data_IF_090787245681
#
_entry.id   IF_090787245681
#
_cell.length_a   1.000
_cell.length_b   1.000
_cell.length_c   1.000
_cell.angle_alpha   90.00
_cell.angle_beta   90.00
_cell.angle_gamma   90.00
#
_symmetry.space_group_name_H-M   'P 1'
#
loop_
_entity.id
_entity.type
_entity.pdbx_description
1 polymer ?
#
# COMPACT_ATOMS: atom_id res chain seq x y z
N UNK A 1 -10.75 -33.27 -5.93
CA UNK A 1 -10.04 -32.22 -6.31
C UNK A 1 -11.19 -31.34 -6.49
N UNK A 2 -12.82 -31.05 -6.16
CA UNK A 2 -12.75 -30.26 -6.12
C UNK A 2 -12.65 -28.96 -4.96
N UNK A 3 -12.92 -30.07 -3.69
CA UNK A 3 -12.74 -29.71 -2.57
C UNK A 3 -11.16 -28.97 -2.09
N UNK A 4 -10.29 -29.74 -2.60
CA UNK A 4 -8.79 -29.35 -2.43
C UNK A 4 -8.97 -28.03 -3.26
N UNK A 5 -9.15 -27.66 -4.42
CA UNK A 5 -8.89 -26.09 -5.12
C UNK A 5 -9.47 -25.18 -4.32
N UNK A 6 -10.48 -25.73 -3.35
CA UNK A 6 -11.64 -24.59 -2.51
C UNK A 6 -10.62 -24.05 -1.65
N UNK A 7 -10.04 -25.31 -0.46
CA UNK A 7 -9.31 -25.16 0.56
C UNK A 7 -8.02 -24.44 -0.24
N UNK A 8 -7.03 -24.92 -1.06
CA UNK A 8 -5.90 -24.18 -0.86
C UNK A 8 -6.45 -22.52 -1.46
N UNK A 9 -7.16 -22.28 -2.41
CA UNK A 9 -7.54 -20.63 -2.19
C UNK A 9 -8.49 -19.87 -1.34
N UNK A 10 -8.91 -20.69 -0.14
CA UNK A 10 -9.48 -20.04 0.94
C UNK A 10 -7.82 -20.06 2.07
N UNK A 11 -6.68 -21.00 1.75
CA UNK A 11 -5.87 -20.71 2.37
C UNK A 11 -4.75 -19.60 1.86
N UNK A 12 -4.31 -19.20 0.53
CA UNK A 12 -4.19 -18.40 0.32
C UNK A 12 -4.93 -16.96 0.30
N UNK A 13 -6.14 -16.85 0.51
CA UNK A 13 -7.07 -15.57 0.63
C UNK A 13 -6.94 -15.43 1.93
N UNK A 14 -6.90 -16.40 3.03
CA UNK A 14 -6.27 -16.09 4.39
C UNK A 14 -5.26 -15.65 4.61
N UNK A 15 -4.05 -16.57 4.16
CA UNK A 15 -2.43 -16.27 4.63
C UNK A 15 -2.44 -14.86 4.31
N UNK A 16 -2.92 -14.63 2.87
CA UNK A 16 -2.85 -12.90 2.58
C UNK A 16 -3.59 -12.15 2.96
N UNK A 17 -4.42 -11.88 3.61
CA UNK A 17 -4.89 -11.45 4.43
C UNK A 17 -4.70 -11.16 5.85
N UNK A 18 -4.30 -11.88 6.48
CA UNK A 18 -2.86 -12.13 8.11
C UNK A 18 -1.98 -11.45 7.71
N UNK A 19 -1.35 -11.94 6.47
CA UNK A 19 0.00 -11.38 6.36
C UNK A 19 -0.09 -9.68 6.15
N UNK A 20 -1.05 -9.50 5.56
CA UNK A 20 -1.11 -7.77 5.32
C UNK A 20 -1.88 -6.77 6.51
N UNK A 21 -2.56 -7.71 7.30
CA UNK A 21 -3.07 -7.08 8.46
C UNK A 21 -2.04 -7.02 9.58
N UNK A 22 -1.17 -7.91 9.85
CA UNK A 22 -0.37 -8.25 11.16
C UNK A 22 1.17 -7.31 10.31
N UNK A 23 1.43 -7.20 8.69
CA UNK A 23 2.74 -6.53 8.30
C UNK A 23 2.06 -5.01 8.69
N UNK A 24 0.71 -4.80 8.33
CA UNK A 24 0.57 -3.15 8.22
C UNK A 24 0.47 -3.09 9.76
N UNK A 25 -0.05 -3.56 10.35
CA UNK A 25 0.15 -2.89 12.14
C UNK A 25 1.87 -3.25 12.83
N UNK A 26 2.70 -4.12 12.14
CA UNK A 26 3.56 -4.04 12.49
C UNK A 26 4.24 -2.74 11.74
N UNK A 27 4.46 -2.03 11.12
CA UNK A 27 5.29 -1.33 9.64
C UNK A 27 3.90 0.04 10.23
N UNK A 28 3.44 0.03 11.18
CA UNK A 28 2.30 1.00 11.35
C UNK A 28 3.03 2.39 11.84
N UNK A 29 4.22 1.88 12.97
CA UNK A 29 4.57 3.32 13.50
C UNK A 29 5.40 4.12 12.23
N UNK A 30 6.31 3.29 11.92
CA UNK A 30 7.24 3.32 10.54
C UNK A 30 6.33 4.33 9.52
N UNK A 31 5.12 3.56 9.32
CA UNK A 31 4.50 4.42 8.41
C UNK A 31 4.11 6.07 8.96
N UNK A 32 3.32 5.85 10.05
CA UNK A 32 3.05 7.54 10.74
C UNK A 32 3.58 8.36 11.28
N UNK A 33 5.48 7.83 11.46
CA UNK A 33 6.17 8.63 11.41
C UNK A 33 7.05 9.20 10.17
N UNK A 34 7.04 8.03 9.05
CA UNK A 34 7.09 8.63 7.76
C UNK A 34 5.80 10.02 7.45
N UNK A 35 4.86 9.19 7.11
CA UNK A 35 3.41 10.63 6.83
C UNK A 35 3.63 11.48 7.35
N UNK A 36 4.20 12.18 8.52
CA UNK A 36 4.16 13.41 9.56
C UNK A 36 5.15 13.30 8.93
N UNK A 37 6.53 13.16 9.02
CA UNK A 37 7.74 14.09 7.79
C UNK A 37 6.80 14.24 6.82
N UNK A 38 6.38 13.91 6.05
CA UNK A 38 6.07 13.87 4.79
C UNK A 38 5.62 15.30 4.89
N UNK A 39 4.33 15.19 5.42
CA UNK A 39 2.94 16.40 5.82
C UNK A 39 3.67 17.68 6.30
N UNK A 40 5.10 17.69 6.86
CA UNK A 40 5.61 19.25 6.85
C UNK A 40 6.52 19.82 6.24
N UNK A 41 6.18 21.00 5.84
CA UNK A 41 6.87 21.99 5.07
C UNK A 41 7.87 22.97 5.70
N UNK A 42 9.13 23.07 5.50
CA UNK A 42 9.75 23.53 6.28
C UNK A 42 9.24 25.72 6.63
N UNK A 43 9.04 25.85 7.55
CA UNK A 43 8.56 26.86 7.94
C UNK A 43 9.70 27.73 8.44
N UNK A 44 9.59 29.36 7.82
CA UNK A 44 10.76 30.46 8.20
C UNK A 44 11.94 29.80 8.59
N UNK A 45 12.75 28.94 8.09
CA UNK A 45 14.62 28.62 8.37
C UNK A 45 14.12 27.56 9.20
N UNK A 46 13.11 26.93 10.18
CA UNK A 46 12.91 25.79 10.95
C UNK A 46 12.36 24.88 10.74
N UNK A 47 12.77 23.53 10.65
CA UNK A 47 11.84 22.59 10.04
C UNK A 47 11.76 21.67 11.93
N UNK A 48 10.47 21.81 12.07
CA UNK A 48 10.10 20.84 13.71
C UNK A 48 11.03 19.42 13.72
N UNK A 49 10.96 19.04 12.35
CA UNK A 49 11.97 17.52 12.28
C UNK A 49 12.85 17.41 11.10
N UNK A 50 14.24 17.51 11.61
CA UNK A 50 14.98 16.92 10.84
C UNK A 50 15.26 15.81 10.47
N UNK A 51 14.99 14.84 11.17
CA UNK A 51 15.18 13.43 10.40
C UNK A 51 13.68 12.69 11.46
N UNK A 52 13.27 11.85 10.22
CA UNK A 52 12.06 10.47 10.59
C UNK A 52 12.61 10.12 11.97
N UNK A 53 13.56 9.99 12.40
CA UNK A 53 13.97 9.25 14.09
C UNK A 53 13.20 10.10 14.92
N UNK A 54 13.29 11.88 15.00
CA UNK A 54 12.73 12.95 15.15
C UNK A 54 11.52 12.61 16.07
N UNK A 55 10.35 12.46 14.85
CA UNK A 55 9.03 12.19 15.12
C UNK A 55 9.22 11.07 15.61
N UNK A 56 9.80 9.87 15.83
CA UNK A 56 9.85 8.62 16.77
C UNK A 56 10.07 8.78 18.27
N UNK A 57 10.92 9.49 18.13
CA UNK A 57 11.54 10.23 19.71
C UNK A 57 10.77 10.91 20.22
N UNK A 58 9.74 12.25 19.54
CA UNK A 58 8.96 12.58 20.04
C UNK A 58 7.71 11.89 21.13
N UNK A 59 6.99 11.37 20.19
CA UNK A 59 5.93 10.31 20.51
C UNK A 59 6.40 9.61 21.57
N UNK A 60 7.59 8.89 21.85
CA UNK A 60 8.55 8.77 23.32
C UNK A 60 8.23 9.49 23.93
N UNK A 61 9.13 11.01 23.97
CA UNK A 61 9.40 11.57 24.81
C UNK A 61 7.85 12.48 25.75
N UNK A 62 7.07 12.23 24.68
CA UNK A 62 5.65 12.40 25.02
C UNK A 62 4.98 11.59 26.02
N UNK A 63 5.48 10.25 25.78
CA UNK A 63 4.71 9.46 26.12
C UNK A 63 3.20 9.04 25.72
N UNK A 64 3.62 9.13 24.06
CA UNK A 64 1.99 9.21 23.45
C UNK A 64 2.44 7.81 22.31
N UNK A 65 3.66 7.43 22.64
CA UNK A 65 3.52 5.94 21.85
C UNK A 65 2.30 5.08 20.83
N UNK A 66 1.37 5.27 21.71
CA UNK A 66 0.13 4.64 21.34
C UNK A 66 -0.66 5.42 20.12
N UNK A 67 0.02 6.77 20.18
CA UNK A 67 -0.74 7.55 19.30
C UNK A 67 0.19 7.31 18.41
N UNK A 68 1.45 6.55 17.43
CA UNK A 68 1.87 6.26 16.50
C UNK A 68 0.64 5.34 15.80
N UNK A 69 0.11 4.81 16.57
CA UNK A 69 -1.29 4.19 15.83
C UNK A 69 -2.39 4.71 15.14
N UNK A 70 -2.33 5.98 15.78
CA UNK A 70 -3.84 6.88 15.33
C UNK A 70 -4.09 7.05 13.54
N UNK A 71 -5.49 6.53 13.70
CA UNK A 71 -5.87 6.27 12.31
C UNK A 71 -5.78 4.50 11.97
N UNK A 72 -5.13 3.57 12.46
CA UNK A 72 -4.97 1.99 12.24
C UNK A 72 -6.22 1.94 11.50
N UNK A 73 -7.14 1.68 12.53
CA UNK A 73 -8.28 0.82 12.05
C UNK A 73 -9.47 1.86 10.96
N UNK A 74 -9.18 2.87 10.63
CA UNK A 74 -9.76 3.99 9.37
C UNK A 74 -8.40 3.63 8.27
N UNK A 75 -7.15 3.37 8.59
CA UNK A 75 -6.26 2.52 7.21
C UNK A 75 -6.89 1.52 7.33
N UNK A 76 -7.44 0.26 7.96
CA UNK A 76 -7.60 -0.81 7.61
C UNK A 76 -8.72 -1.06 6.92
N UNK A 77 -9.46 -0.17 7.53
CA UNK A 77 -11.25 -0.48 7.05
C UNK A 77 -10.98 0.17 5.26
N UNK A 78 -10.55 1.09 5.18
CA UNK A 78 -10.27 1.82 3.59
C UNK A 78 -9.32 0.63 3.04
N UNK A 79 -8.29 0.11 3.27
CA UNK A 79 -7.67 -0.59 2.70
C UNK A 79 -8.80 -1.73 2.38
N UNK A 80 -9.54 -2.72 3.27
CA UNK A 80 -10.50 -3.66 2.83
C UNK A 80 -11.07 -3.40 1.80
N UNK A 81 -11.68 -2.35 1.90
CA UNK A 81 -13.06 -1.75 0.86
C UNK A 81 -12.18 -1.30 -0.20
N UNK A 82 -11.02 -0.89 -0.30
CA UNK A 82 -10.17 -0.56 -1.57
C UNK A 82 -9.90 -1.96 -2.46
N UNK A 83 -9.71 -3.06 -1.86
CA UNK A 83 -9.25 -4.10 -2.42
C UNK A 83 -10.37 -4.79 -2.64
N UNK A 84 -11.78 -4.73 -2.36
CA UNK A 84 -12.46 -5.48 -2.38
C UNK A 84 -12.94 -4.72 -4.14
N UNK A 85 -13.17 -3.14 -3.88
CA UNK A 85 -13.74 -2.89 -5.25
C UNK A 85 -12.58 -2.73 -6.22
N UNK A 86 -11.86 -2.79 -5.75
CA UNK A 86 -10.33 -2.64 -6.75
C UNK A 86 -10.82 -4.21 -7.44
N UNK A 87 -10.75 -5.24 -7.00
CA UNK A 87 -11.02 -6.73 -7.56
C UNK A 87 -12.24 -6.83 -8.16
N UNK A 88 -13.34 -6.99 -7.69
CA UNK A 88 -14.51 -6.55 -8.43
C UNK A 88 -14.43 -6.00 -9.41
N UNK A 89 -14.12 -4.49 -9.41
CA UNK A 89 -13.79 -3.66 -10.59
C UNK A 89 -13.25 -4.42 -11.66
N UNK A 90 -12.21 -4.30 -11.46
CA UNK A 90 -11.37 -5.01 -12.19
C UNK A 90 -11.76 -6.57 -13.21
N UNK A 91 -12.43 -7.51 -12.22
CA UNK A 91 -12.98 -8.35 -12.72
C UNK A 91 -13.95 -8.02 -13.50
N UNK A 92 -14.84 -6.84 -13.31
CA UNK A 92 -16.14 -6.89 -14.35
C UNK A 92 -15.56 -6.31 -15.64
N UNK A 93 -14.36 -5.31 -15.17
CA UNK A 93 -13.86 -4.57 -16.75
C UNK A 93 -13.50 -5.55 -17.72
N UNK A 94 -12.67 -6.73 -16.74
CA UNK A 94 -12.04 -7.65 -17.89
C UNK A 94 -13.24 -8.38 -18.66
N UNK A 95 -14.50 -9.03 -17.61
CA UNK A 95 -15.38 -9.78 -18.15
C UNK A 95 -16.19 -8.85 -19.48
N UNK A 96 -16.10 -7.69 -19.20
CA UNK A 96 -17.01 -6.75 -20.28
C UNK A 96 -15.92 -7.05 -21.63
N UNK A 97 -14.66 -6.62 -21.30
CA UNK A 97 -13.73 -6.39 -22.23
C UNK A 97 -13.82 -7.47 -23.53
N UNK A 98 -13.28 -9.02 -22.34
CA UNK A 98 -14.19 -9.64 -22.83
C UNK A 98 -14.94 -10.06 -23.79
N UNK A 99 -15.92 -9.90 -23.56
CA UNK A 99 -17.37 -10.38 -23.97
C UNK A 99 -17.66 -9.25 -25.38
N UNK A 100 -16.89 -8.32 -25.40
CA UNK A 100 -17.56 -7.29 -26.21
C UNK A 100 -16.16 -7.74 -27.44
N UNK A 101 -14.65 -7.63 -26.93
CA UNK A 101 -14.02 -8.03 -28.03
C UNK A 101 -13.81 -9.40 -28.82
N UNK A 102 -14.35 -10.53 -28.33
CA UNK A 102 -14.17 -11.94 -28.43
C UNK A 102 -12.74 -12.22 -28.39
N UNK A 103 -11.81 -11.68 -27.76
CA UNK A 103 -10.08 -12.30 -27.00
C UNK A 103 -10.77 -12.98 -26.48
N UNK A 104 -9.73 -14.79 -26.55
CA UNK A 104 -9.79 -15.15 -25.42
C UNK A 104 -8.53 -14.93 -24.49
N UNK A 105 -7.96 -14.26 -24.68
CA UNK A 105 -6.72 -13.73 -24.16
C UNK A 105 -6.30 -11.92 -24.21
N UNK A 106 -6.39 -11.28 -22.64
CA UNK A 106 -6.06 -10.11 -22.54
C UNK A 106 -4.56 -9.73 -22.49
N UNK A 107 -4.40 -8.77 -23.65
CA UNK A 107 -2.80 -8.25 -23.72
C UNK A 107 -2.62 -7.29 -22.84
N UNK A 108 -1.24 -7.49 -21.99
CA UNK A 108 -0.74 -6.52 -21.35
C UNK A 108 -1.14 -5.28 -21.28
N UNK A 109 -1.03 -4.58 -22.24
CA UNK A 109 -1.75 -3.00 -22.72
C UNK A 109 -2.98 -3.17 -22.46
N UNK A 110 -3.91 -3.83 -22.47
CA UNK A 110 -5.65 -3.71 -22.33
C UNK A 110 -5.68 -4.10 -20.78
N UNK A 111 -4.44 -5.17 -20.43
CA UNK A 111 -5.05 -5.88 -19.07
C UNK A 111 -4.44 -4.10 -18.01
N UNK A 112 -3.48 -3.61 -18.48
CA UNK A 112 -2.96 -2.13 -17.48
C UNK A 112 -3.79 -1.22 -17.56
N UNK A 113 -4.67 -1.00 -19.20
CA UNK A 113 -6.21 0.06 -18.85
C UNK A 113 -7.23 -0.60 -17.62
N UNK A 114 -7.76 -1.87 -17.89
CA UNK A 114 -8.73 -2.29 -17.20
C UNK A 114 -7.93 -1.81 -15.56
N UNK A 115 -7.24 -2.60 -15.03
CA UNK A 115 -6.26 -2.10 -14.17
C UNK A 115 -6.61 -0.84 -13.82
N UNK A 116 -6.15 -0.14 -14.37
CA UNK A 116 -5.97 1.80 -14.42
C UNK A 116 -7.54 2.02 -14.00
N UNK A 117 -8.30 1.86 -14.48
CA UNK A 117 -10.00 1.96 -14.68
C UNK A 117 -10.42 1.10 -13.23
N UNK A 118 -9.84 0.12 -12.68
CA UNK A 118 -10.48 -0.46 -11.70
C UNK A 118 -10.19 0.40 -10.71
N UNK A 119 -8.53 0.78 -10.67
CA UNK A 119 -7.74 1.75 -9.58
C UNK A 119 -8.19 2.64 -9.77
N UNK A 120 -9.19 3.41 -10.51
CA UNK A 120 -9.69 5.06 -10.62
C UNK A 120 -10.82 4.96 -9.82
N UNK A 121 -11.97 4.07 -10.20
CA UNK A 121 -13.23 3.83 -9.37
C UNK A 121 -13.05 3.55 -7.61
N UNK A 122 -11.96 2.58 -7.53
CA UNK A 122 -11.42 2.60 -6.20
C UNK A 122 -11.25 4.01 -5.31
N UNK A 123 -9.58 4.36 -6.05
CA UNK A 123 -9.64 5.33 -5.71
C UNK A 123 -11.01 6.72 -5.04
N UNK A 124 -11.88 6.50 -6.30
CA UNK A 124 -12.90 8.34 -6.17
C UNK A 124 -13.60 7.17 -4.58
N UNK A 125 -13.89 6.06 -4.80
CA UNK A 125 -14.76 5.44 -3.53
C UNK A 125 -14.34 5.76 -2.72
N UNK A 126 -13.27 5.12 -1.95
CA UNK A 126 -12.21 5.05 -0.71
C UNK A 126 -11.38 6.76 -0.22
N UNK A 127 -11.48 7.59 -1.13
CA UNK A 127 -11.08 8.92 -0.93
C UNK A 127 -11.33 9.32 0.14
N UNK A 128 -13.00 9.68 0.78
CA UNK A 128 -12.75 9.87 2.04
C UNK A 128 -11.97 9.54 3.32
N UNK A 129 -12.10 8.07 3.03
CA UNK A 129 -11.44 7.26 4.38
C UNK A 129 -10.03 7.44 4.15
N UNK A 130 -9.43 7.47 3.15
CA UNK A 130 -7.71 7.51 3.01
C UNK A 130 -7.40 9.40 3.49
N UNK A 131 -8.24 10.37 2.81
CA UNK A 131 -8.01 11.60 3.37
C UNK A 131 -8.09 11.56 5.49
N UNK A 132 -9.38 11.13 5.36
CA UNK A 132 -9.48 11.27 7.03
C UNK A 132 -8.35 10.21 7.78
N UNK A 133 -7.97 8.80 7.15
CA UNK A 133 -6.92 8.06 8.06
C UNK A 133 -5.82 9.04 7.88
N UNK A 134 -5.25 10.18 6.79
CA UNK A 134 -4.40 11.37 6.57
C UNK A 134 -4.04 12.12 7.64
N UNK A 135 -5.41 12.65 7.80
CA UNK A 135 -5.47 13.38 8.60
C UNK A 135 -5.16 12.66 10.41
N UNK A 136 -5.60 11.94 10.93
CA UNK A 136 -5.62 11.25 11.80
C UNK A 136 -4.03 10.84 12.05
N UNK A 137 -3.65 10.22 11.09
CA UNK A 137 -2.09 9.97 11.35
C UNK A 137 -1.01 11.29 10.96
N UNK A 138 -1.22 12.53 10.52
CA UNK A 138 -0.65 13.33 10.71
C UNK A 138 -1.35 14.35 11.60
N UNK A 139 -2.29 14.56 12.44
CA UNK A 139 -2.55 15.36 14.10
C UNK A 139 -1.86 15.06 14.60
N UNK A 140 -1.52 15.94 15.59
CA UNK A 140 -0.51 16.02 16.90
C UNK A 140 -0.64 14.70 17.57
N UNK A 141 0.40 14.19 18.12
CA UNK A 141 0.08 13.04 19.12
C UNK A 141 -0.66 13.39 19.83
N UNK A 142 -1.78 12.09 20.35
CA UNK A 142 -2.53 12.56 21.70
C UNK A 142 -3.86 13.01 21.16
N UNK A 143 -3.99 13.66 20.12
CA UNK A 143 -5.05 14.83 19.57
C UNK A 143 -5.93 14.66 18.53
N UNK A 144 -5.28 13.18 18.00
CA UNK A 144 -6.16 12.16 16.52
C UNK A 144 -7.54 12.58 16.88
N UNK A 145 -8.66 12.80 16.21
CA UNK A 145 -10.23 13.01 16.32
C UNK A 145 -10.87 11.33 15.79
N UNK A 146 -11.71 11.03 16.01
CA UNK A 146 -12.08 9.44 15.79
C UNK A 146 -12.33 9.36 14.30
N UNK A 147 -12.68 8.33 13.32
CA UNK A 147 -12.66 8.60 12.19
C UNK A 147 -14.73 9.66 11.59
N UNK A 148 -15.31 9.36 12.84
CA UNK A 148 -16.68 9.91 12.10
C UNK A 148 -16.45 11.81 12.55
N UNK A 149 -16.01 11.74 13.45
CA UNK A 149 -15.46 13.50 13.89
C UNK A 149 -14.50 13.45 12.76
N UNK A 150 -13.80 13.04 12.33
CA UNK A 150 -12.51 13.32 11.09
C UNK A 150 -13.40 13.53 10.00
N UNK A 151 -14.72 12.82 9.50
CA UNK A 151 -15.32 12.64 8.18
C UNK A 151 -16.12 14.19 8.39
N UNK A 152 -16.85 14.37 9.60
CA UNK A 152 -17.83 15.53 9.62
C UNK A 152 -17.15 16.97 10.31
N UNK A 153 -15.74 16.96 9.96
CA UNK A 153 -14.68 18.34 10.41
C UNK A 153 -14.85 18.49 9.30
N UNK A 154 -15.49 19.63 8.44
CA UNK A 154 -15.24 20.17 7.14
C UNK A 154 -16.07 20.06 6.05
N UNK A 155 -15.99 20.56 5.20
CA UNK A 155 -16.55 20.55 3.98
C UNK A 155 -16.64 19.07 3.07
N UNK A 156 -17.41 18.41 2.33
CA UNK A 156 -17.58 17.08 2.32
C UNK A 156 -16.68 17.41 0.97
N UNK A 157 -16.54 18.14 0.05
CA UNK A 157 -15.11 18.98 -1.02
C UNK A 157 -14.03 18.24 -0.14
N UNK A 158 -13.68 18.65 0.48
CA UNK A 158 -12.54 18.34 2.06
C UNK A 158 -12.31 16.94 1.84
N UNK A 159 -13.24 15.94 1.76
CA UNK A 159 -12.94 14.79 2.01
C UNK A 159 -12.13 13.82 1.02
N UNK A 160 -12.50 14.47 -0.48
CA UNK A 160 -11.99 14.09 -1.38
C UNK A 160 -10.79 15.23 -1.88
N UNK A 161 -10.01 15.69 -0.74
CA UNK A 161 -8.85 16.30 -0.82
C UNK A 161 -7.87 15.18 -1.11
N UNK A 162 -6.49 15.40 -2.37
CA UNK A 162 -5.79 15.08 -2.63
C UNK A 162 -6.49 13.78 -3.78
N UNK A 163 -7.48 13.85 -4.24
CA UNK A 163 -8.43 12.96 -5.28
C UNK A 163 -7.39 13.17 -7.27
N UNK A 164 -7.23 13.97 -7.37
CA UNK A 164 -6.57 14.03 -8.35
C UNK A 164 -4.98 13.68 -8.54
N UNK A 165 -4.69 13.18 -7.05
CA UNK A 165 -3.21 12.48 -7.23
C UNK A 165 -3.66 11.23 -6.74
N UNK A 166 -4.83 11.02 -5.99
CA UNK A 166 -4.74 9.31 -6.14
C UNK A 166 -5.14 8.98 -7.82
N UNK A 167 -6.00 9.93 -8.22
CA UNK A 167 -6.19 9.27 -9.74
C UNK A 167 -4.72 9.22 -10.63
N UNK A 168 -3.88 9.97 -10.49
CA UNK A 168 -2.93 10.12 -11.07
C UNK A 168 -1.46 8.75 -10.30
N UNK A 169 -1.57 8.35 -9.28
CA UNK A 169 -1.12 7.56 -8.69
C UNK A 169 -1.28 6.03 -8.75
N UNK A 170 -2.71 5.76 -9.72
CA UNK A 170 -3.32 4.81 -10.36
C UNK A 170 -2.60 4.01 -11.42
N UNK A 171 -1.67 5.00 -11.91
CA UNK A 171 -0.50 4.35 -12.84
C UNK A 171 0.82 4.05 -11.89
N UNK A 172 1.03 3.96 -10.61
CA UNK A 172 2.30 3.40 -10.11
C UNK A 172 2.22 1.65 -10.41
N UNK A 173 1.28 1.07 -10.22
CA UNK A 173 1.20 -0.47 -10.13
C UNK A 173 1.84 -0.67 -11.70
N UNK A 174 1.10 -0.23 -12.71
CA UNK A 174 1.24 0.01 -14.17
C UNK A 174 2.89 0.24 -14.15
N UNK A 175 3.84 1.27 -14.07
CA UNK A 175 4.92 1.55 -13.90
C UNK A 175 5.77 0.42 -13.29
N UNK A 176 5.36 -0.22 -11.86
CA UNK A 176 6.19 -1.44 -11.35
C UNK A 176 6.09 -2.62 -12.36
N UNK A 177 4.96 -3.44 -12.86
CA UNK A 177 4.74 -3.83 -13.52
C UNK A 177 5.91 -4.31 -14.87
N UNK A 178 5.69 -2.89 -15.61
CA UNK A 178 6.54 -2.76 -16.76
C UNK A 178 7.49 -2.73 -16.65
N UNK A 179 8.28 -2.22 -15.13
CA UNK A 179 9.65 -2.48 -14.85
C UNK A 179 9.71 -3.92 -14.70
N UNK A 180 9.12 -4.43 -14.29
CA UNK A 180 9.34 -5.79 -13.65
C UNK A 180 9.61 -6.73 -14.84
N UNK A 181 8.57 -6.79 -15.46
CA UNK A 181 8.24 -7.23 -16.97
C UNK A 181 9.43 -7.18 -18.05
N UNK A 182 10.10 -5.80 -18.26
CA UNK A 182 11.61 -5.46 -18.90
C UNK A 182 12.57 -6.14 -18.42
N UNK A 183 12.75 -6.15 -16.93
CA UNK A 183 13.70 -6.52 -15.85
C UNK A 183 13.96 -8.37 -15.94
N UNK A 184 12.72 -8.93 -16.02
CA UNK A 184 12.52 -10.13 -16.22
C UNK A 184 12.96 -10.69 -17.66
N UNK A 185 12.07 -10.03 -18.67
CA UNK A 185 12.74 -10.51 -19.90
C UNK A 185 14.29 -10.48 -20.21
N UNK A 186 15.14 -9.37 -19.56
CA UNK A 186 16.58 -9.43 -19.65
C UNK A 186 17.37 -10.37 -19.21
N UNK A 187 16.59 -10.65 -17.93
CA UNK A 187 17.29 -11.93 -17.16
C UNK A 187 17.03 -13.48 -17.87
N UNK A 188 16.26 -13.11 -18.40
CA UNK A 188 15.81 -14.76 -19.07
C UNK A 188 16.80 -14.68 -20.70
N UNK A 189 16.61 -13.61 -21.08
CA UNK A 189 17.48 -13.15 -22.48
C UNK A 189 19.19 -14.10 -21.73
N UNK A 190 19.48 -13.07 -20.86
CA UNK A 190 21.11 -13.78 -20.11
C UNK A 190 21.35 -14.90 -20.18
N UNK A 191 20.79 -15.36 -19.58
CA UNK A 191 19.79 -17.35 -19.02
C UNK A 191 20.41 -18.01 -20.28
N UNK A 192 19.90 -17.74 -21.06
CA UNK A 192 19.66 -18.44 -22.93
C UNK A 192 21.08 -18.80 -23.55
N UNK A 193 21.36 -17.15 -23.58
CA UNK A 193 22.68 -16.81 -23.76
C UNK A 193 23.98 -17.64 -23.03
N UNK A 194 23.75 -18.15 -21.88
CA UNK A 194 24.69 -19.40 -20.81
C UNK A 194 25.09 -20.52 -21.25
N UNK A 195 24.11 -21.09 -22.30
CA UNK A 195 24.32 -22.29 -22.78
C UNK A 195 23.80 -23.27 -21.79
N UNK A 196 23.02 -22.85 -20.23
CA UNK A 196 23.45 -24.19 -18.95
C UNK A 196 21.72 -24.30 -19.20
N UNK A 197 21.51 -25.44 -20.00
CA UNK A 197 20.22 -26.27 -20.18
C UNK A 197 19.45 -26.39 -18.93
N UNK A 198 18.21 -25.91 -18.72
CA UNK A 198 17.63 -26.14 -17.00
C UNK A 198 16.21 -25.92 -17.08
N UNK A 199 15.19 -26.26 -17.86
CA UNK A 199 14.16 -26.43 -17.30
C UNK A 199 13.18 -25.40 -17.31
N UNK A 200 11.71 -25.93 -17.60
CA UNK A 200 10.32 -24.64 -17.85
C UNK A 200 10.74 -23.69 -16.95
N UNK A 201 10.82 -22.34 -17.52
CA UNK A 201 11.52 -20.58 -16.79
C UNK A 201 10.01 -20.32 -15.37
N UNK A 202 10.65 -21.05 -14.44
CA UNK A 202 10.23 -20.17 -13.38
C UNK A 202 11.30 -19.58 -12.45
N UNK A 203 11.18 -18.19 -12.49
CA UNK A 203 12.28 -17.30 -11.80
C UNK A 203 12.48 -18.05 -10.20
N UNK A 204 13.43 -18.32 -9.31
CA UNK A 204 13.63 -18.21 -8.10
C UNK A 204 13.00 -17.90 -7.25
N UNK A 205 12.18 -17.66 -6.20
CA UNK A 205 11.40 -16.93 -5.46
C UNK A 205 12.07 -15.81 -5.05
N UNK A 206 13.24 -15.62 -4.68
CA UNK A 206 14.16 -14.55 -4.08
C UNK A 206 14.68 -14.12 -5.62
N UNK A 207 15.09 -14.72 -6.33
CA UNK A 207 15.02 -13.85 -7.58
C UNK A 207 13.76 -12.96 -8.05
N UNK A 208 12.51 -13.44 -8.02
CA UNK A 208 11.05 -12.79 -8.07
C UNK A 208 11.04 -11.61 -7.03
N UNK A 209 11.35 -12.45 -6.13
CA UNK A 209 11.17 -11.10 -4.77
C UNK A 209 12.18 -9.88 -5.18
N UNK A 210 13.24 -9.89 -5.37
CA UNK A 210 14.45 -8.94 -5.55
C UNK A 210 13.51 -8.25 -7.00
N UNK A 211 13.65 -8.57 -7.86
CA UNK A 211 13.16 -7.67 -9.05
C UNK A 211 11.77 -6.97 -9.01
N UNK A 212 10.93 -7.82 -8.04
CA UNK A 212 9.57 -7.05 -7.66
C UNK A 212 10.11 -5.49 -6.25
N UNK A 213 11.13 -6.09 -5.91
CA UNK A 213 11.47 -5.15 -4.60
C UNK A 213 12.28 -3.81 -5.69
N UNK A 214 13.14 -4.53 -6.83
CA UNK A 214 13.69 -3.62 -7.55
C UNK A 214 12.75 -2.55 -8.63
N UNK A 215 11.72 -3.14 -8.97
CA UNK A 215 10.76 -2.75 -9.83
C UNK A 215 10.00 -1.91 -8.86
N UNK A 216 9.27 -2.22 -7.83
CA UNK A 216 8.48 -1.03 -6.41
C UNK A 216 9.59 0.15 -6.26
N UNK A 217 10.71 -0.08 -6.36
CA UNK A 217 11.77 1.17 -5.55
C UNK A 217 11.56 1.99 -6.96
N UNK A 218 11.71 1.31 -8.01
CA UNK A 218 11.90 2.53 -9.44
C UNK A 218 10.12 3.27 -10.15
N UNK A 219 9.39 2.26 -9.48
CA UNK A 219 8.31 3.17 -9.41
C UNK A 219 7.69 4.01 -8.04
N UNK A 220 8.63 3.79 -7.49
CA UNK A 220 7.80 4.39 -5.88
C UNK A 220 8.77 5.61 -6.56
N UNK A 221 10.15 5.63 -6.39
CA UNK A 221 10.83 7.27 -6.67
C UNK A 221 10.22 7.81 -7.82
N UNK A 222 9.78 7.33 -9.02
CA UNK A 222 9.12 7.86 -9.85
C UNK A 222 7.91 8.76 -9.37
N UNK A 223 6.99 8.24 -8.80
CA UNK A 223 5.82 8.53 -8.61
C UNK A 223 5.82 9.99 -6.86
N UNK A 224 6.91 9.67 -6.61
CA UNK A 224 7.46 10.53 -5.26
C UNK A 224 6.71 11.23 -5.09
N UNK A 225 7.21 12.06 -5.93
CA UNK A 225 6.74 13.19 -5.39
C UNK A 225 5.29 13.85 -5.86
N UNK A 226 4.40 12.91 -6.73
CA UNK A 226 3.10 13.09 -6.42
C UNK A 226 2.62 12.36 -5.36
N UNK A 227 3.22 11.35 -4.16
CA UNK A 227 3.44 10.76 -2.94
C UNK A 227 3.23 11.87 -2.32
N UNK A 228 4.18 12.51 -2.11
CA UNK A 228 4.58 13.78 -1.44
C UNK A 228 3.13 14.97 -1.14
N UNK A 229 3.08 15.41 -2.26
CA UNK A 229 2.46 16.12 -2.60
C UNK A 229 0.62 15.68 -1.78
N UNK A 230 0.33 14.42 -1.88
CA UNK A 230 -0.78 14.00 -1.72
C UNK A 230 -0.89 14.07 -0.25
N UNK A 231 0.01 13.38 0.47
CA UNK A 231 0.17 13.35 1.96
C UNK A 231 0.10 14.84 2.15
N UNK A 232 0.47 15.65 2.27
CA UNK A 232 0.44 17.08 2.37
C UNK A 232 -0.81 17.95 1.91
N UNK A 233 -1.33 17.33 0.71
CA UNK A 233 -2.66 18.09 1.16
C UNK A 233 -3.74 17.53 1.98
N UNK A 234 -3.32 16.21 2.16
CA UNK A 234 -4.41 15.10 2.78
C UNK A 234 -4.14 15.40 4.72
N UNK A 235 -2.80 16.38 4.77
CA UNK A 235 -2.41 16.30 5.62
C UNK A 235 -3.67 17.29 7.17
N UNK A 236 -3.53 16.75 8.08
CA UNK A 236 -4.34 18.24 8.85
C UNK A 236 -4.12 19.01 9.33
N UNK A 237 -4.97 20.24 9.28
CA UNK A 237 -4.29 21.69 9.69
C UNK A 237 -4.07 21.73 10.77
N UNK A 238 -2.81 22.26 11.71
CA UNK A 238 -2.97 22.22 12.74
C UNK A 238 -3.65 23.60 13.28
N UNK A 239 -4.65 23.45 14.16
CA UNK A 239 -5.44 23.81 14.79
C UNK A 239 -4.61 24.28 16.11
N UNK A 240 -3.45 25.41 15.94
CA UNK A 240 -2.78 26.06 17.15
C UNK A 240 -3.90 27.23 18.01
N UNK A 241 -4.76 26.81 18.34
CA UNK A 241 -5.43 27.92 19.32
C UNK A 241 -4.50 28.64 20.60
N UNK A 242 -2.96 29.12 20.22
CA UNK A 242 -2.40 29.26 21.06
C UNK A 242 -1.18 30.55 20.48
N UNK A 243 -1.10 30.62 18.90
CA UNK A 243 -0.29 31.27 18.18
C UNK A 243 -0.60 32.26 17.40
N UNK A 244 -0.06 33.65 17.76
CA UNK A 244 -0.53 35.04 17.14
C UNK A 244 -0.31 34.93 15.38
N UNK A 245 0.81 33.79 15.08
CA UNK A 245 0.79 33.57 13.66
C UNK A 245 0.34 32.66 13.12
N UNK A 246 -0.48 33.10 12.48
CA UNK A 246 -1.46 32.12 11.39
C UNK A 246 -0.46 30.92 10.72
N UNK A 247 -0.07 29.87 10.62
CA UNK A 247 0.50 29.25 9.76
C UNK A 247 -0.24 28.82 8.50
N UNK A 248 0.30 28.52 7.85
CA UNK A 248 -0.08 28.77 6.46
C UNK A 248 -1.19 27.46 6.45
N UNK A 249 -2.54 27.58 5.95
CA UNK A 249 -3.62 26.77 5.96
C UNK A 249 -2.87 26.09 5.17
N UNK A 250 -2.80 24.73 5.19
CA UNK A 250 -2.30 23.55 4.30
C UNK A 250 -2.81 23.99 2.50
N UNK A 251 -1.86 24.08 1.59
CA UNK A 251 -2.14 24.76 0.79
C UNK A 251 -2.98 23.20 -0.28
N UNK A 252 -4.38 23.62 -0.23
CA UNK A 252 -5.54 22.35 -0.69
C UNK A 252 -5.20 22.50 -2.06
N UNK A 253 -4.52 23.34 -3.08
CA UNK A 253 -4.29 23.27 -4.77
C UNK A 253 -3.20 22.22 -4.57
N UNK A 254 -3.17 20.91 -5.48
CA UNK A 254 -1.98 20.71 -6.25
C UNK A 254 -0.67 21.84 -6.65
N UNK A 255 -0.79 22.86 -7.56
CA UNK A 255 -0.30 23.83 -7.63
C UNK A 255 0.26 24.64 -6.20
N UNK A 256 -0.12 25.07 -5.63
CA UNK A 256 0.15 26.07 -4.58
C UNK A 256 1.06 25.08 -3.78
N UNK A 257 0.83 23.81 -3.56
CA UNK A 257 1.75 22.55 -2.69
C UNK A 257 3.30 22.77 -3.63
N UNK A 258 3.16 22.25 -5.02
CA UNK A 258 4.36 21.93 -5.51
C UNK A 258 5.43 23.30 -5.72
N UNK A 259 4.83 24.53 -5.46
CA UNK A 259 5.57 26.27 -5.57
C UNK A 259 5.66 25.92 -4.41
N UNK A 260 5.29 25.65 -2.88
CA UNK A 260 5.62 25.45 -1.90
C UNK A 260 6.72 24.85 -1.53
N UNK A 261 6.35 23.35 -1.95
CA UNK A 261 7.71 22.22 -1.46
C UNK A 261 8.93 23.19 -2.33
N UNK A 262 8.92 23.64 -3.77
CA UNK A 262 9.38 24.03 -4.78
C UNK A 262 10.40 25.30 -3.80
N UNK A 263 9.40 26.32 -3.62
CA UNK A 263 10.18 27.22 -2.62
C UNK A 263 11.26 27.32 -1.75
N UNK A 264 10.74 26.58 -0.83
CA UNK A 264 11.23 26.35 0.58
C UNK A 264 12.13 25.47 0.98
N UNK A 265 12.12 23.97 0.15
CA UNK A 265 12.77 22.77 0.03
C UNK A 265 13.72 22.52 -0.96
N UNK A 266 13.72 23.31 -2.52
CA UNK A 266 13.91 23.04 -3.79
C UNK A 266 13.57 21.55 -3.92
N UNK A 267 14.02 20.81 -4.76
CA UNK A 267 13.80 19.84 -5.78
C UNK A 267 14.30 18.18 -4.76
N UNK A 268 14.89 18.58 -4.17
CA UNK A 268 14.79 17.44 -2.89
C UNK A 268 14.00 17.12 -1.67
N UNK A 269 13.35 18.67 -1.86
CA UNK A 269 11.99 18.73 -0.77
C UNK A 269 10.84 17.23 -1.23
N UNK A 270 10.93 17.16 -2.94
CA UNK A 270 10.24 16.22 -3.11
C UNK A 270 10.04 14.93 -2.60
N UNK A 271 11.43 14.54 -2.42
CA UNK A 271 11.92 13.36 -1.92
C UNK A 271 11.79 13.22 -0.38
N UNK A 272 11.63 14.05 0.34
CA UNK A 272 11.74 14.03 1.33
C UNK A 272 10.78 12.86 2.68
N UNK A 273 11.62 12.20 2.98
CA UNK A 273 10.71 10.87 3.74
C UNK A 273 11.09 9.74 2.46
N UNK A 274 11.37 9.39 1.05
CA UNK A 274 11.50 8.53 0.11
C UNK A 274 12.28 7.04 0.41
N UNK A 275 13.51 7.69 1.72
CA UNK A 275 14.09 6.30 2.59
C UNK A 275 13.19 5.39 3.45
N UNK A 276 12.05 6.21 3.80
CA UNK A 276 11.37 5.49 4.95
C UNK A 276 10.22 4.39 4.21
N UNK A 277 9.86 4.72 3.19
CA UNK A 277 8.60 4.84 2.00
C UNK A 277 9.47 3.47 1.45
N UNK A 278 10.87 3.66 0.76
CA UNK A 278 11.44 2.19 0.32
C UNK A 278 11.30 1.45 1.33
N UNK A 279 12.21 1.15 2.44
CA UNK A 279 12.12 0.52 3.61
C UNK A 279 10.51 -0.17 3.96
N UNK A 280 9.74 0.76 4.09
CA UNK A 280 8.39 0.73 4.37
C UNK A 280 8.02 -0.91 3.41
N UNK A 281 8.09 -0.30 2.13
CA UNK A 281 7.67 -1.80 0.74
C UNK A 281 8.48 -2.65 0.77
N UNK A 282 9.62 -2.47 1.01
CA UNK A 282 10.43 -3.94 0.93
C UNK A 282 10.32 -4.96 2.71
N UNK A 283 10.09 -3.87 3.75
CA UNK A 283 10.26 -4.81 5.04
C UNK A 283 8.51 -5.78 4.99
N UNK A 284 7.64 -4.29 4.43
CA UNK A 284 5.86 -5.21 4.17
C UNK A 284 6.00 -6.66 3.00
N UNK A 285 6.75 -6.26 2.17
CA UNK A 285 6.73 -7.33 1.15
C UNK A 285 7.76 -8.90 1.50
N UNK A 286 8.74 -8.61 2.63
CA UNK A 286 9.45 -9.65 3.28
C UNK A 286 8.16 -10.11 4.21
N UNK A 287 7.63 -9.39 5.16
CA UNK A 287 6.78 -9.96 6.37
C UNK A 287 5.50 -10.98 5.71
N UNK A 288 5.16 -10.35 4.48
CA UNK A 288 4.14 -10.82 3.73
C UNK A 288 4.47 -12.59 3.21
N UNK A 289 5.80 -12.49 2.75
CA UNK A 289 6.27 -13.62 2.23
C UNK A 289 6.33 -14.78 3.48
N UNK A 290 7.17 -14.31 4.46
CA UNK A 290 7.26 -14.55 5.49
C UNK A 290 6.14 -15.39 6.31
N UNK A 291 5.02 -14.19 6.78
CA UNK A 291 3.70 -14.79 6.86
C UNK A 291 3.04 -15.87 5.96
N UNK A 292 3.42 -15.67 4.31
CA UNK A 292 2.24 -16.59 3.75
C UNK A 292 3.31 -17.65 4.06
N UNK A 293 4.72 -18.47 3.86
CA UNK A 293 5.65 -19.24 4.16
C UNK A 293 5.07 -19.91 5.19
N UNK A 294 4.90 -19.51 6.49
CA UNK A 294 4.27 -20.11 7.41
C UNK A 294 2.77 -20.58 7.62
N UNK A 295 2.18 -19.85 7.35
CA UNK A 295 0.20 -19.97 7.37
C UNK A 295 0.35 -21.54 5.80
N UNK A 296 1.02 -21.17 4.91
CA UNK A 296 1.49 -21.72 4.06
C UNK A 296 1.48 -23.90 4.36
N UNK A 297 2.60 -23.34 5.47
CA UNK A 297 3.36 -24.71 5.64
C UNK A 297 2.26 -24.88 6.88
N UNK A 298 1.81 -24.01 7.76
CA UNK A 298 0.80 -24.99 8.85
C UNK A 298 -0.46 -25.36 8.27
N UNK A 299 -0.86 -24.99 7.15
CA UNK A 299 -2.36 -25.46 6.43
C UNK A 299 -2.21 -26.79 5.93
N UNK A 300 -0.31 -26.96 5.35
CA UNK A 300 0.04 -28.35 4.63
C UNK A 300 -0.10 -29.34 6.16
N UNK A 301 0.41 -28.79 6.97
CA UNK A 301 0.62 -29.87 8.37
C UNK A 301 -0.92 -29.96 9.00
N UNK A 302 -2.47 -28.82 8.49
CA UNK A 302 -3.10 -29.11 9.05
C UNK A 302 -4.26 -30.30 8.46
N UNK A 303 -4.15 -30.00 6.89
CA UNK A 303 -4.67 -30.68 6.02
C UNK A 303 -4.23 -32.13 5.97
N UNK A 304 -2.66 -32.61 5.87
CA UNK A 304 -2.11 -33.92 6.15
C UNK A 304 -2.63 -34.53 7.62
N UNK A 305 -3.06 -33.55 8.81
CA UNK A 305 -3.83 -34.01 9.98
C UNK A 305 -5.04 -34.46 9.55
N UNK A 306 -6.12 -33.39 8.81
CA UNK A 306 -7.61 -33.96 8.71
C UNK A 306 -7.63 -34.79 7.66
N UNK A 307 -6.50 -35.31 6.74
CA UNK A 307 -6.40 -36.52 5.80
C UNK A 307 -6.32 -38.01 6.90
N UNK A 308 -5.28 -37.44 7.37
CA UNK A 308 -4.67 -38.67 8.47
C UNK A 308 -6.14 -39.15 9.22
N UNK A 309 -6.98 -38.07 9.80
CA UNK A 309 -8.23 -38.17 10.52
C UNK A 309 -9.40 -38.86 10.27
N UNK A 310 -9.41 -38.47 9.03
CA UNK A 310 -10.71 -39.12 7.94
C UNK A 310 -10.44 -40.22 7.12
N UNK A 311 -9.09 -40.84 6.81
CA UNK A 311 -8.37 -41.81 6.66
C UNK A 311 -8.99 -42.71 7.90
N UNK A 312 -8.34 -42.84 9.21
CA UNK A 312 -9.07 -43.49 10.28
C UNK A 312 -10.07 -43.53 10.55
N UNK A 313 -11.02 -42.74 10.06
CA UNK A 313 -12.51 -43.10 10.71
C UNK A 313 -12.77 -43.57 9.37
N UNK A 314 -12.60 -43.66 8.04
CA UNK A 314 -12.93 -45.22 6.86
C UNK A 314 -12.26 -46.29 6.78
N UNK A 315 -11.16 -45.95 7.83
CA UNK A 315 -10.91 -47.73 7.85
C UNK A 315 -11.82 -48.36 9.19
N UNK A 316 -12.24 -47.89 10.35
CA UNK A 316 -13.16 -47.97 11.20
C UNK A 316 -14.48 -48.76 10.55
N UNK A 317 -15.03 -47.60 9.37
CA UNK A 317 -16.63 -47.58 8.75
C UNK A 317 -16.08 -49.28 8.00
N UNK A 318 -15.15 -50.01 7.84
CA UNK A 318 -15.16 -51.29 7.01
C UNK A 318 -14.65 -52.38 7.70
N UNK A 319 -14.33 -51.91 9.24
CA UNK A 319 -13.95 -53.18 10.11
C UNK A 319 -15.22 -53.46 10.58
N UNK A 320 -16.73 -52.27 10.73
CA UNK A 320 -17.29 -52.77 11.68
C UNK A 320 -18.80 -53.33 10.29
#
# INVERSE_FOLDING_TARGET
MGLDLDLESISEATSGAVGSLVSTTLLYPLDTCKTRYQAEVRGNGQAKYRNLSDVFWEAISTRQFLSLYQGLETKNLQSFIAQFVYFYGYSYFKRLYVETSGVKSIGTRANLVLAAAAGACTAILTQPLDTASSRMQTSAFGKSKGLWKTLTDGSWIDAFDGLGISLLLTANPAIQYTVFDQLKLRLLKGKDKSGKDSSPEALSAFTAFVLGAVSKTVATVLTYPAIRCKVMIQAADEDDGKTKNPRPKSSKTIPAVLCAIWKREGILGFFKGLHAQILKTVLSSALLLMIKEKISAATWVLLLSIRRSLLLTRGRLKSA
#
